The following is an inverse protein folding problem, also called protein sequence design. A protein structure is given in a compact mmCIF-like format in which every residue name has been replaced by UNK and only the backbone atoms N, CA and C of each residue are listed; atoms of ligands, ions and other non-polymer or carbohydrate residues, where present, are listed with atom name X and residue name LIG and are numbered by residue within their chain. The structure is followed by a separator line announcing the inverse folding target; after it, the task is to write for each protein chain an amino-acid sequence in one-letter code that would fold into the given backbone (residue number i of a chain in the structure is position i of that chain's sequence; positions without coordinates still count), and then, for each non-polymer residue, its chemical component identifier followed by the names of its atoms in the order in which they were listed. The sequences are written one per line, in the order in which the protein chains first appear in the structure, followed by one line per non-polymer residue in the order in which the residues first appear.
data_IF_409710476601
#
_entry.id   IF_409710476601
#
_cell.length_a   1.000
_cell.length_b   1.000
_cell.length_c   1.000
_cell.angle_alpha   90.00
_cell.angle_beta   90.00
_cell.angle_gamma   90.00
#
_symmetry.space_group_name_H-M   'P 1'
#
loop_
_entity.id
_entity.type
_entity.pdbx_description
1 polymer ?
#
# COMPACT_ATOMS: atom_id res chain seq x y z
N UNK A 1 40.36 -46.66 -66.13
CA UNK A 1 40.04 -45.93 -64.54
C UNK A 1 39.45 -44.63 -65.12
N UNK A 2 37.60 -44.68 -65.65
CA UNK A 2 37.25 -43.41 -66.02
C UNK A 2 37.10 -42.33 -64.44
N UNK A 3 37.58 -40.80 -65.43
CA UNK A 3 37.55 -40.21 -64.31
C UNK A 3 36.05 -39.87 -64.05
N UNK A 4 35.91 -39.63 -62.82
CA UNK A 4 34.72 -39.15 -62.43
C UNK A 4 34.46 -37.67 -63.01
N UNK A 5 33.29 -37.32 -63.61
CA UNK A 5 33.13 -35.91 -64.01
C UNK A 5 33.05 -35.35 -63.04
N UNK A 6 33.81 -34.13 -62.90
CA UNK A 6 33.87 -33.05 -62.06
C UNK A 6 32.36 -32.55 -62.33
N UNK A 7 31.60 -32.53 -61.44
CA UNK A 7 30.23 -31.38 -61.35
C UNK A 7 30.25 -30.40 -61.67
N UNK A 8 29.57 -29.99 -62.58
CA UNK A 8 28.92 -28.65 -62.65
C UNK A 8 28.74 -28.17 -61.76
N UNK A 9 29.65 -26.84 -61.33
CA UNK A 9 28.91 -26.11 -60.13
C UNK A 9 28.76 -24.56 -61.00
N UNK A 10 28.71 -24.50 -62.11
CA UNK A 10 28.26 -23.40 -62.46
C UNK A 10 26.92 -22.78 -61.64
N UNK A 11 26.07 -23.49 -62.20
CA UNK A 11 24.78 -23.26 -61.51
C UNK A 11 24.46 -22.50 -60.58
N UNK A 12 24.94 -23.14 -59.47
CA UNK A 12 24.78 -22.91 -58.07
C UNK A 12 25.84 -21.72 -57.82
N UNK A 13 26.71 -21.34 -58.56
CA UNK A 13 27.40 -20.31 -58.01
C UNK A 13 27.01 -19.32 -59.25
N UNK A 14 26.12 -18.98 -59.58
CA UNK A 14 25.18 -17.97 -60.57
C UNK A 14 23.77 -18.15 -59.66
N UNK A 15 23.11 -18.86 -58.79
CA UNK A 15 22.22 -18.45 -58.14
C UNK A 15 22.97 -17.82 -56.63
N UNK A 16 23.82 -18.71 -56.33
CA UNK A 16 24.34 -17.63 -55.20
C UNK A 16 25.08 -16.22 -55.65
N UNK A 17 25.58 -15.64 -56.54
CA UNK A 17 25.73 -14.83 -56.47
C UNK A 17 24.40 -13.43 -56.45
N UNK A 18 23.47 -13.99 -57.56
CA UNK A 18 22.14 -13.71 -57.53
C UNK A 18 21.59 -13.53 -56.16
N UNK A 19 21.81 -14.64 -55.05
CA UNK A 19 21.02 -14.16 -53.84
C UNK A 19 21.98 -13.51 -52.94
N UNK A 20 23.29 -13.59 -52.92
CA UNK A 20 24.52 -12.18 -52.50
C UNK A 20 23.49 -10.88 -53.15
N UNK A 21 23.52 -10.66 -54.56
CA UNK A 21 23.20 -9.47 -54.86
C UNK A 21 21.71 -8.98 -54.48
N UNK A 22 20.67 -10.04 -54.05
CA UNK A 22 19.61 -9.40 -54.06
C UNK A 22 19.45 -9.33 -51.84
N UNK A 23 20.55 -9.89 -51.58
CA UNK A 23 20.39 -9.65 -50.28
C UNK A 23 21.46 -7.91 -50.15
N UNK A 24 22.10 -7.58 -50.46
CA UNK A 24 22.70 -6.33 -50.88
C UNK A 24 21.91 -5.41 -51.11
N UNK A 25 20.85 -5.62 -51.93
CA UNK A 25 20.38 -4.63 -52.53
C UNK A 25 18.55 -4.01 -51.17
N UNK A 26 18.90 -5.52 -50.96
CA UNK A 26 17.74 -5.76 -49.77
C UNK A 26 18.49 -4.65 -48.88
N UNK A 27 19.90 -4.86 -48.17
CA UNK A 27 20.12 -4.15 -47.26
C UNK A 27 20.27 -2.66 -47.52
N UNK A 28 20.66 -2.28 -48.63
CA UNK A 28 20.85 -0.75 -49.17
C UNK A 28 19.26 0.11 -49.02
N UNK A 29 17.96 -0.79 -49.74
CA UNK A 29 16.79 -0.31 -49.35
C UNK A 29 16.63 -0.04 -48.13
N UNK A 30 16.76 -1.01 -46.92
CA UNK A 30 16.92 -0.58 -45.71
C UNK A 30 17.66 0.47 -44.95
N UNK A 31 18.58 0.80 -45.23
CA UNK A 31 19.64 1.95 -44.94
C UNK A 31 19.13 3.00 -45.78
N UNK A 32 18.87 2.86 -47.30
CA UNK A 32 17.95 4.23 -47.36
C UNK A 32 16.59 4.68 -46.56
N UNK A 33 15.81 3.56 -46.21
CA UNK A 33 14.60 3.77 -44.98
C UNK A 33 14.99 4.20 -43.45
N UNK A 34 16.06 3.70 -43.30
CA UNK A 34 16.58 3.80 -41.91
C UNK A 34 16.64 5.32 -41.18
N UNK A 35 16.72 6.39 -42.31
CA UNK A 35 16.84 7.80 -41.68
C UNK A 35 15.11 8.38 -41.60
N UNK A 36 14.98 8.00 -42.49
CA UNK A 36 12.95 8.34 -42.10
C UNK A 36 12.63 7.81 -41.12
N UNK A 37 12.56 6.47 -41.03
CA UNK A 37 12.29 5.93 -39.75
C UNK A 37 12.59 6.38 -38.17
N UNK A 38 14.42 6.53 -38.47
CA UNK A 38 14.82 7.69 -37.47
C UNK A 38 14.33 9.07 -36.78
N UNK A 39 13.97 10.10 -37.76
CA UNK A 39 13.30 11.04 -37.85
C UNK A 39 11.55 11.08 -37.18
N UNK A 40 10.91 9.94 -37.99
CA UNK A 40 9.50 9.73 -37.73
C UNK A 40 9.79 9.56 -35.94
N UNK A 41 10.15 8.58 -35.95
CA UNK A 41 10.69 7.88 -34.58
C UNK A 41 11.25 8.97 -33.12
N UNK A 42 11.78 10.10 -33.84
CA UNK A 42 12.22 11.44 -32.85
C UNK A 42 11.51 12.70 -32.91
N UNK A 43 10.44 12.38 -33.93
CA UNK A 43 9.63 13.04 -33.79
C UNK A 43 8.09 13.28 -32.88
N UNK A 44 7.99 11.40 -33.02
CA UNK A 44 7.18 10.81 -32.40
C UNK A 44 7.57 10.92 -30.88
N UNK A 45 8.48 10.77 -30.11
CA UNK A 45 9.49 11.13 -28.81
C UNK A 45 9.51 12.48 -28.26
N UNK A 46 9.75 13.40 -29.58
CA UNK A 46 9.43 14.61 -28.82
C UNK A 46 7.57 15.38 -28.67
N UNK A 47 7.12 14.46 -29.37
CA UNK A 47 5.53 15.10 -28.94
C UNK A 47 4.99 14.36 -27.92
N UNK A 48 5.54 13.06 -27.18
CA UNK A 48 4.80 12.27 -26.17
C UNK A 48 5.56 12.85 -25.47
N UNK A 49 6.56 13.41 -25.06
CA UNK A 49 7.59 14.57 -23.99
C UNK A 49 6.60 15.68 -23.80
N UNK A 50 5.96 16.17 -25.14
CA UNK A 50 5.24 17.40 -24.77
C UNK A 50 4.20 17.16 -23.95
N UNK A 51 2.92 16.27 -24.47
CA UNK A 51 1.97 15.73 -24.00
C UNK A 51 2.43 15.34 -22.57
N UNK A 52 3.58 14.71 -22.25
CA UNK A 52 3.89 14.64 -20.56
C UNK A 52 3.94 15.84 -19.97
N UNK A 53 4.86 16.52 -20.32
CA UNK A 53 4.85 18.26 -19.51
C UNK A 53 3.64 19.04 -19.44
N UNK A 54 2.67 18.63 -20.58
CA UNK A 54 1.13 19.35 -20.16
C UNK A 54 0.50 18.41 -19.63
N UNK A 55 0.11 16.80 -19.36
CA UNK A 55 -0.24 16.11 -17.94
C UNK A 55 0.39 16.49 -16.97
N UNK A 56 1.54 16.74 -17.17
CA UNK A 56 2.53 17.14 -15.82
C UNK A 56 1.92 18.53 -14.75
N UNK A 57 2.21 19.63 -15.87
CA UNK A 57 1.64 21.03 -15.26
C UNK A 57 0.20 20.97 -15.23
N UNK A 58 -0.71 20.17 -16.05
CA UNK A 58 -2.10 19.88 -15.28
C UNK A 58 -2.43 19.34 -14.14
N UNK A 59 -1.81 18.02 -13.95
CA UNK A 59 -1.94 17.22 -12.53
C UNK A 59 -1.70 18.62 -11.82
N UNK A 60 -0.32 19.14 -11.51
CA UNK A 60 0.01 20.35 -10.67
C UNK A 60 -0.90 21.17 -10.41
N UNK A 61 -1.46 21.62 -11.08
CA UNK A 61 -2.72 22.77 -11.17
C UNK A 61 -3.70 22.34 -10.52
N UNK A 62 -4.19 21.14 -10.93
CA UNK A 62 -5.31 20.53 -10.08
C UNK A 62 -4.80 20.02 -8.45
N UNK A 63 -3.15 19.43 -8.51
CA UNK A 63 -2.58 19.38 -7.12
C UNK A 63 -2.69 20.16 -6.08
N UNK A 64 -2.33 22.13 -6.61
CA UNK A 64 -2.49 23.14 -6.19
C UNK A 64 -3.58 23.38 -6.08
N UNK A 65 -4.74 23.65 -6.80
CA UNK A 65 -5.89 24.12 -6.67
C UNK A 65 -6.44 23.16 -5.61
N UNK A 66 -6.09 22.05 -5.82
CA UNK A 66 -7.07 20.62 -4.43
C UNK A 66 -6.30 21.25 -3.07
N UNK A 67 -5.27 21.32 -2.77
CA UNK A 67 -4.67 21.65 -1.46
C UNK A 67 -5.33 22.96 -0.96
N UNK A 68 -5.89 23.66 -2.19
CA UNK A 68 -5.59 25.64 -1.82
C UNK A 68 -7.35 25.32 -1.44
N UNK A 69 -8.12 24.47 -1.97
CA UNK A 69 -9.59 24.20 -1.17
C UNK A 69 -9.84 23.62 0.09
N UNK A 70 -9.24 22.66 -0.33
CA UNK A 70 -8.93 21.95 1.49
C UNK A 70 -7.64 22.57 2.72
N UNK A 71 -7.21 23.35 2.22
CA UNK A 71 -6.26 24.21 3.45
C UNK A 71 -6.51 24.15 4.62
N UNK A 72 -7.67 24.58 5.19
CA UNK A 72 -8.24 25.17 5.93
C UNK A 72 -8.87 23.73 6.82
N UNK A 73 -9.76 22.93 5.89
CA UNK A 73 -9.82 21.41 6.68
C UNK A 73 -8.78 20.76 7.16
N UNK A 74 -7.72 20.72 6.46
CA UNK A 74 -6.31 19.38 6.57
C UNK A 74 -5.60 20.13 7.67
N UNK A 75 -5.45 21.94 8.30
CA UNK A 75 -5.43 23.04 9.06
C UNK A 75 -6.01 22.40 10.47
N UNK A 76 -7.16 22.19 10.36
CA UNK A 76 -7.73 22.22 11.30
C UNK A 76 -8.13 21.03 11.90
N UNK A 77 -8.09 19.77 10.67
CA UNK A 77 -7.98 18.14 11.02
C UNK A 77 -6.76 18.04 11.90
N UNK A 78 -5.29 18.76 11.45
CA UNK A 78 -3.99 18.76 12.32
C UNK A 78 -4.04 19.38 13.51
N UNK A 79 -4.84 20.53 13.18
CA UNK A 79 -4.84 21.35 14.85
C UNK A 79 -5.75 19.80 15.50
N UNK A 80 -6.82 19.35 15.77
CA UNK A 80 -7.38 18.88 16.41
C UNK A 80 -6.68 17.89 16.44
N UNK A 81 -6.02 17.06 15.79
CA UNK A 81 -5.18 15.77 15.88
C UNK A 81 -3.69 16.38 17.07
N UNK A 82 -2.99 17.44 16.92
CA UNK A 82 -2.24 17.45 18.05
C UNK A 82 -2.64 18.26 19.37
N UNK A 83 -3.97 18.77 19.11
CA UNK A 83 -4.96 19.00 20.68
C UNK A 83 -4.77 17.75 21.43
N UNK A 84 -5.75 16.49 20.61
CA UNK A 84 -5.64 15.66 21.51
C UNK A 84 -4.71 14.79 21.94
N UNK A 85 -3.50 15.18 21.45
CA UNK A 85 -2.56 14.21 21.79
C UNK A 85 -1.91 15.33 23.11
N UNK A 86 -1.35 16.10 22.81
CA UNK A 86 -1.47 17.36 24.12
C UNK A 86 -2.50 17.11 25.22
N UNK A 87 -3.78 16.61 25.15
CA UNK A 87 -4.56 16.74 26.40
C UNK A 87 -4.48 15.22 26.46
N UNK A 88 -4.02 14.34 25.51
CA UNK A 88 -3.38 12.87 26.71
C UNK A 88 -2.70 12.57 26.93
N UNK A 89 -1.30 13.47 26.55
CA UNK A 89 -0.45 13.91 27.64
C UNK A 89 -0.05 14.26 29.03
N UNK A 90 -1.02 15.86 28.84
CA UNK A 90 -1.46 16.47 29.97
C UNK A 90 -2.42 15.40 31.20
N UNK A 91 -3.45 14.52 30.72
CA UNK A 91 -4.19 13.53 31.01
C UNK A 91 -3.19 12.61 31.89
N UNK A 92 -2.14 11.87 31.03
CA UNK A 92 -1.04 10.81 31.50
C UNK A 92 0.08 11.54 32.44
N UNK A 93 -0.09 13.09 32.83
CA UNK A 93 0.87 13.63 33.68
C UNK A 93 -0.08 13.93 35.04
N UNK A 94 -1.42 13.45 34.82
CA UNK A 94 -1.85 13.83 36.01
C UNK A 94 -2.85 14.83 36.04
N UNK A 95 -2.82 15.98 35.31
CA UNK A 95 -3.49 16.91 35.45
C UNK A 95 -5.23 17.13 35.44
N UNK A 96 -5.58 18.29 36.10
CA UNK A 96 -7.19 17.95 36.33
C UNK A 96 -7.80 18.57 34.71
N UNK A 97 -9.08 18.06 34.62
CA UNK A 97 -9.90 18.58 33.48
C UNK A 97 -10.33 20.15 32.87
N UNK A 98 -10.00 20.43 34.54
CA UNK A 98 -10.59 21.80 34.25
C UNK A 98 -9.44 22.82 34.17
N UNK A 99 -7.94 22.14 34.78
CA UNK A 99 -6.87 22.69 33.90
C UNK A 99 -6.28 22.44 32.76
N UNK A 100 -6.58 21.56 32.18
CA UNK A 100 -6.82 20.77 31.11
C UNK A 100 -7.21 21.97 30.00
N UNK A 101 -8.58 22.08 29.85
CA UNK A 101 -9.68 22.66 29.72
C UNK A 101 -9.06 24.71 29.66
N UNK A 102 -8.83 24.66 30.56
CA UNK A 102 -8.46 26.69 30.93
C UNK A 102 -6.93 26.68 30.16
N UNK A 103 -6.33 25.84 30.00
CA UNK A 103 -5.36 25.68 29.43
C UNK A 103 -5.04 25.91 27.79
N UNK A 104 -5.55 24.96 27.62
CA UNK A 104 -5.63 24.84 25.77
C UNK A 104 -7.06 25.11 25.17
N UNK A 105 -7.93 25.90 25.71
CA UNK A 105 -8.58 25.91 25.31
C UNK A 105 -9.97 25.26 25.14
N UNK A 106 -9.80 23.67 24.91
CA UNK A 106 -10.36 22.96 24.33
C UNK A 106 -11.41 22.27 25.14
N UNK A 107 -12.59 21.90 23.69
CA UNK A 107 -14.10 21.53 24.60
C UNK A 107 -13.94 20.16 25.31
N UNK A 108 -14.76 19.93 26.84
CA UNK A 108 -14.77 19.07 27.67
C UNK A 108 -15.05 17.69 27.12
N UNK A 109 -15.76 17.46 26.27
CA UNK A 109 -15.83 16.19 25.15
C UNK A 109 -14.61 15.47 24.39
N UNK A 110 -13.77 16.40 24.06
CA UNK A 110 -12.22 16.11 23.61
C UNK A 110 -11.90 15.77 24.67
N UNK A 111 -11.66 16.38 25.96
CA UNK A 111 -10.68 15.91 27.35
C UNK A 111 -11.80 14.69 27.88
N UNK A 112 -13.06 14.09 27.61
CA UNK A 112 -13.75 12.77 28.10
C UNK A 112 -13.26 12.03 26.83
N UNK A 113 -13.37 12.13 25.90
CA UNK A 113 -13.07 11.28 24.62
C UNK A 113 -11.94 10.66 24.91
N UNK A 114 -10.53 11.69 25.11
CA UNK A 114 -9.15 11.22 25.62
C UNK A 114 -8.98 10.55 26.37
N UNK A 115 -9.65 10.66 27.61
CA UNK A 115 -9.96 9.76 28.72
C UNK A 115 -10.05 8.72 28.74
N UNK A 116 -11.34 8.32 27.90
CA UNK A 116 -12.04 7.13 27.30
C UNK A 116 -10.93 6.40 26.21
N UNK A 117 -10.52 6.81 25.39
CA UNK A 117 -9.63 6.30 24.79
C UNK A 117 -8.09 5.41 25.74
N UNK A 118 -7.83 6.87 26.21
CA UNK A 118 -6.72 6.32 27.43
C UNK A 118 -6.94 4.87 28.27
N UNK A 119 -8.10 5.12 28.64
CA UNK A 119 -8.61 4.12 29.82
C UNK A 119 -8.50 2.85 28.90
N UNK A 120 -9.63 2.60 27.68
CA UNK A 120 -9.38 1.50 27.21
C UNK A 120 -8.13 0.98 26.47
N UNK A 121 -7.68 1.87 25.97
CA UNK A 121 -5.78 1.77 25.49
C UNK A 121 -4.88 1.13 26.49
N UNK A 122 -5.09 1.39 28.31
CA UNK A 122 -4.86 0.76 28.99
C UNK A 122 -5.36 -0.59 29.78
N UNK A 123 -6.74 -0.68 29.83
CA UNK A 123 -7.21 -1.74 29.46
C UNK A 123 -6.75 -2.93 28.60
N UNK A 124 -7.30 -2.91 27.36
CA UNK A 124 -6.59 -3.78 26.40
C UNK A 124 -5.14 -3.79 26.28
N UNK A 125 -4.17 -3.27 26.88
CA UNK A 125 -3.14 -3.11 27.14
C UNK A 125 -2.19 -4.26 28.60
N UNK A 126 -3.51 -4.22 29.22
CA UNK A 126 -3.49 -4.95 30.52
C UNK A 126 -3.55 -6.43 30.59
N UNK A 127 -4.73 -6.18 29.91
CA UNK A 127 -5.71 -7.23 29.95
C UNK A 127 -5.70 -8.13 28.35
N UNK A 128 -5.41 -7.54 27.36
CA UNK A 128 -5.38 -8.80 26.14
C UNK A 128 -4.86 -9.48 26.07
N UNK A 129 -5.69 -10.18 25.40
CA UNK A 129 -4.77 -11.69 25.25
C UNK A 129 -5.26 -12.80 24.04
N UNK A 130 -4.66 -13.04 23.11
CA UNK A 130 -5.60 -14.05 22.56
C UNK A 130 -5.62 -15.56 22.70
N UNK A 131 -6.38 -16.42 21.64
CA UNK A 131 -6.29 -17.76 22.01
C UNK A 131 -6.56 -18.10 20.26
N UNK A 132 -5.98 -19.08 20.61
CA UNK A 132 -5.70 -19.59 18.85
C UNK A 132 -6.83 -21.34 18.77
N UNK A 133 -7.84 -21.37 17.68
CA UNK A 133 -8.00 -22.72 16.99
C UNK A 133 -7.50 -22.88 15.94
N UNK A 134 -6.97 -23.95 15.59
CA UNK A 134 -6.37 -23.99 14.39
C UNK A 134 -7.06 -25.16 13.84
N UNK A 135 -7.28 -25.50 12.69
CA UNK A 135 -7.65 -25.96 11.61
C UNK A 135 -7.04 -25.83 10.05
N UNK A 136 -6.14 -27.15 10.33
CA UNK A 136 -5.36 -26.77 9.00
C UNK A 136 -4.29 -25.57 9.06
N UNK A 137 -4.45 -25.10 7.36
CA UNK A 137 -3.90 -23.76 7.39
C UNK A 137 -4.01 -22.62 7.94
N UNK A 138 -5.54 -21.91 8.70
CA UNK A 138 -5.98 -21.05 8.98
C UNK A 138 -6.61 -21.92 10.11
N UNK A 139 -7.74 -20.98 11.32
CA UNK A 139 -8.57 -20.90 11.80
C UNK A 139 -9.28 -19.95 12.11
N UNK A 140 -9.54 -19.78 13.78
CA UNK A 140 -10.01 -18.12 14.60
C UNK A 140 -9.46 -18.34 14.92
N UNK A 141 -8.69 -16.85 15.69
CA UNK A 141 -8.20 -16.30 16.86
C UNK A 141 -9.89 -15.34 17.56
N UNK A 142 -9.18 -15.63 18.85
CA UNK A 142 -10.46 -14.40 19.74
C UNK A 142 -9.42 -14.08 20.49
N UNK A 143 -9.33 -12.76 20.76
CA UNK A 143 -8.57 -11.74 21.23
C UNK A 143 -10.24 -11.63 22.92
N UNK A 144 -9.60 -11.64 23.86
CA UNK A 144 -9.96 -11.44 25.76
C UNK A 144 -9.63 -10.17 25.66
N UNK A 145 -10.37 -8.99 26.22
CA UNK A 145 -10.32 -8.39 27.09
C UNK A 145 -11.68 -7.82 28.20
N UNK A 146 -11.03 -7.80 29.39
CA UNK A 146 -12.08 -7.48 29.99
C UNK A 146 -12.98 -8.51 30.24
N UNK A 147 -14.58 -8.32 29.91
CA UNK A 147 -15.27 -9.49 29.44
C UNK A 147 -16.05 -9.02 27.76
N UNK A 148 -14.84 -8.55 27.13
CA UNK A 148 -15.64 -8.86 25.82
C UNK A 148 -14.31 -9.73 24.88
N UNK A 149 -14.79 -10.50 24.20
CA UNK A 149 -14.22 -11.59 23.31
C UNK A 149 -14.79 -11.77 22.00
N UNK A 150 -13.47 -11.09 20.73
CA UNK A 150 -13.63 -10.68 19.47
C UNK A 150 -13.13 -12.33 19.10
N UNK A 151 -13.52 -12.53 17.40
CA UNK A 151 -13.40 -13.27 16.55
C UNK A 151 -12.70 -13.28 15.50
N UNK A 152 -11.67 -13.74 15.40
CA UNK A 152 -11.23 -13.19 13.84
C UNK A 152 -10.74 -14.57 13.20
N UNK A 153 -10.78 -14.40 12.12
CA UNK A 153 -10.22 -15.75 11.20
C UNK A 153 -8.96 -15.46 10.89
N UNK A 154 -8.53 -16.13 10.95
CA UNK A 154 -6.74 -16.27 10.10
C UNK A 154 -6.39 -17.47 9.40
N UNK A 155 -5.57 -17.24 8.66
CA UNK A 155 -4.50 -18.34 7.93
C UNK A 155 -2.75 -17.68 8.00
N UNK A 156 -1.88 -18.77 7.53
CA UNK A 156 -0.42 -18.62 7.65
C UNK A 156 -0.69 -17.44 6.20
N UNK A 157 0.10 -16.70 6.25
CA UNK A 157 0.73 -15.70 4.96
C UNK A 157 1.83 -16.70 4.11
N UNK A 158 1.87 -16.47 3.22
CA UNK A 158 3.10 -17.06 2.27
C UNK A 158 4.24 -15.22 2.34
N UNK A 159 5.67 -16.05 1.77
CA UNK A 159 6.64 -14.79 1.48
C UNK A 159 7.26 -14.73 2.94
N UNK A 160 6.90 -12.95 3.14
CA UNK A 160 7.82 -12.46 4.16
C UNK A 160 6.61 -12.23 5.32
N UNK A 161 5.72 -12.85 5.31
CA UNK A 161 4.00 -12.80 6.05
C UNK A 161 4.01 -13.85 6.87
N UNK A 162 3.99 -13.64 8.45
CA UNK A 162 3.70 -14.91 9.37
C UNK A 162 2.24 -15.08 9.32
N UNK A 163 0.86 -14.68 9.36
CA UNK A 163 -0.21 -14.43 9.20
C UNK A 163 -1.13 -12.97 8.68
N UNK A 164 -2.04 -13.85 8.05
CA UNK A 164 -2.98 -12.86 7.66
C UNK A 164 -4.34 -13.06 8.70
N UNK A 165 -4.53 -11.94 8.95
CA UNK A 165 -5.67 -12.27 10.25
C UNK A 165 -7.08 -11.18 9.64
N UNK A 166 -8.17 -11.84 9.05
CA UNK A 166 -9.34 -11.87 8.67
C UNK A 166 -10.80 -10.28 9.21
N UNK A 167 -10.28 -9.16 9.40
CA UNK A 167 -10.80 -8.00 10.44
C UNK A 167 -12.32 -7.42 9.35
N UNK A 168 -12.79 -7.11 9.79
CA UNK A 168 -14.28 -6.64 9.27
C UNK A 168 -13.90 -5.03 8.75
N UNK A 169 -14.29 -4.54 7.60
CA UNK A 169 -14.36 -3.60 7.40
C UNK A 169 -15.04 -2.48 7.75
N UNK A 170 -14.86 -0.76 7.67
CA UNK A 170 -14.68 -0.33 8.86
C UNK A 170 -16.37 0.19 8.73
N UNK A 171 -17.36 -0.27 7.75
CA UNK A 171 -18.59 -0.27 7.72
C UNK A 171 -19.44 -1.22 8.02
N UNK A 172 -18.88 -2.33 8.40
CA UNK A 172 -19.64 -2.96 9.21
C UNK A 172 -19.13 -3.40 10.41
N UNK A 173 -18.23 -2.83 10.85
CA UNK A 173 -17.22 -2.87 11.99
C UNK A 173 -18.13 -3.27 13.18
N UNK A 174 -18.77 -1.72 13.62
CA UNK A 174 -19.68 -2.15 15.06
C UNK A 174 -20.61 -2.53 14.72
N UNK A 175 -21.07 -3.18 13.38
CA UNK A 175 -22.34 -4.61 13.43
C UNK A 175 -21.76 -5.90 13.49
N UNK A 176 -20.59 -6.10 13.46
CA UNK A 176 -19.81 -7.85 13.29
C UNK A 176 -19.29 -7.46 15.02
N UNK A 177 -18.18 -6.54 15.24
CA UNK A 177 -17.70 -6.78 16.97
C UNK A 177 -18.72 -6.46 18.27
N UNK A 178 -20.02 -5.53 17.62
CA UNK A 178 -20.28 -4.22 18.94
C UNK A 178 -19.67 -3.46 19.36
N UNK A 179 -18.26 -2.88 19.11
CA UNK A 179 -17.23 -2.25 19.42
C UNK A 179 -17.35 -0.97 18.59
N UNK A 180 -17.84 0.47 19.08
CA UNK A 180 -17.62 1.84 18.16
C UNK A 180 -16.41 1.73 17.12
N UNK A 181 -16.66 2.25 15.68
CA UNK A 181 -15.72 2.31 14.83
C UNK A 181 -14.06 2.82 15.34
N UNK A 182 -14.41 4.03 16.24
CA UNK A 182 -13.44 4.55 16.90
C UNK A 182 -12.74 3.95 18.25
N UNK A 183 -12.84 2.36 18.35
CA UNK A 183 -12.38 2.02 19.47
C UNK A 183 -11.43 0.66 18.15
N UNK A 184 -11.47 1.02 16.86
CA UNK A 184 -11.04 -0.26 16.22
C UNK A 184 -9.40 -0.34 15.95
N UNK A 185 -9.06 1.18 15.97
CA UNK A 185 -7.39 0.84 15.78
C UNK A 185 -6.77 0.66 17.06
N UNK A 186 -7.53 0.75 18.04
CA UNK A 186 -6.94 0.26 19.44
C UNK A 186 -7.21 -1.51 19.76
N UNK A 187 -8.30 -1.60 19.12
CA UNK A 187 -8.37 -2.88 19.13
C UNK A 187 -7.00 -4.20 18.13
N UNK A 188 -6.89 -3.61 17.18
CA UNK A 188 -6.15 -3.97 16.07
C UNK A 188 -4.96 -4.13 16.41
N UNK A 189 -4.44 -2.66 16.90
CA UNK A 189 -2.72 -2.84 17.49
C UNK A 189 -2.62 -3.22 18.75
N UNK A 190 -3.97 -3.62 19.50
CA UNK A 190 -3.23 -4.78 21.00
C UNK A 190 -3.09 -6.55 20.07
N UNK A 191 -4.01 -6.68 19.24
CA UNK A 191 -4.36 -8.05 19.02
C UNK A 191 -2.79 -8.01 17.58
N UNK A 192 -2.32 -7.34 17.07
CA UNK A 192 -1.41 -7.87 16.19
C UNK A 192 -0.44 -7.70 17.25
N UNK A 193 -0.26 -7.04 18.27
CA UNK A 193 1.03 -6.64 19.73
C UNK A 193 1.32 -8.42 20.25
N UNK A 194 -0.22 -8.29 20.78
CA UNK A 194 -0.61 -9.73 21.35
C UNK A 194 0.11 -11.29 20.03
N UNK A 195 -0.44 -11.01 18.81
CA UNK A 195 0.23 -12.29 18.03
C UNK A 195 1.31 -12.28 18.04
N UNK A 196 2.11 -10.89 17.52
CA UNK A 196 3.56 -10.75 17.50
C UNK A 196 4.02 -11.49 18.79
N UNK A 197 3.97 -11.12 19.75
CA UNK A 197 4.53 -11.87 21.21
C UNK A 197 4.32 -13.12 21.01
N UNK A 198 3.13 -14.42 20.94
CA UNK A 198 2.98 -15.16 20.83
C UNK A 198 3.60 -16.26 20.08
N UNK A 199 3.83 -15.48 18.20
CA UNK A 199 3.75 -16.15 17.36
C UNK A 199 5.42 -15.55 17.00
N UNK A 200 6.18 -14.57 17.14
CA UNK A 200 7.34 -14.65 16.41
C UNK A 200 7.63 -13.10 15.78
N UNK A 201 7.16 -12.49 15.50
CA UNK A 201 6.59 -11.35 13.85
C UNK A 201 7.43 -9.84 14.45
N UNK A 202 8.21 -9.28 13.16
CA UNK A 202 8.78 -8.27 13.70
C UNK A 202 8.39 -6.64 13.45
N UNK A 203 6.99 -7.03 12.76
CA UNK A 203 5.77 -6.26 12.29
C UNK A 203 4.62 -6.32 12.59
N UNK A 204 3.80 -5.25 11.74
CA UNK A 204 2.78 -5.87 11.71
C UNK A 204 1.65 -4.63 10.48
N UNK A 205 1.31 -4.81 9.43
CA UNK A 205 0.52 -3.81 8.88
C UNK A 205 -1.24 -4.08 8.17
N UNK A 206 -1.86 -3.21 8.14
CA UNK A 206 -3.01 -3.58 7.95
C UNK A 206 -3.39 -2.81 6.08
N UNK A 207 -4.18 -4.24 5.34
CA UNK A 207 -3.76 -4.23 3.86
C UNK A 207 -5.44 -4.21 3.83
N UNK A 208 -6.37 -3.53 3.87
CA UNK A 208 -7.68 -3.78 3.38
C UNK A 208 -8.29 -4.11 4.88
N UNK A 209 -9.27 -5.38 4.45
CA UNK A 209 -9.41 -5.95 5.64
C UNK A 209 -8.38 -7.03 6.13
N UNK A 210 -7.25 -7.13 6.09
CA UNK A 210 -6.34 -7.82 6.29
C UNK A 210 -5.56 -7.51 7.28
N UNK A 211 -5.10 -7.79 8.59
CA UNK A 211 -4.20 -7.30 9.48
C UNK A 211 -3.30 -8.98 8.87
N UNK A 212 -1.75 -7.90 8.64
CA UNK A 212 -0.53 -8.94 8.21
C UNK A 212 0.30 -8.66 9.48
N UNK A 213 0.62 -9.69 9.84
CA UNK A 213 1.39 -10.54 10.73
C UNK A 213 3.26 -10.68 10.42
#
# INVERSE_FOLDING_TARGET
MEHPETPDYGPFAEQMQQAIAAALAQVDALNAEAPKMREAAADELAAAREKMREIEDNARQQADAYAEKHRHTIREEIRREIMEDVVKALIMAGRKDEEIQAWLAVPADMITSARIRLGLKNRIAREARVTYTQTGRGGTLTLYYGEKALKFDWEFGGNDTLALIFVPKEESWESSTGLPLTERPLVLDALATCVRKDQGGSGYRLNGPVLEI
#
